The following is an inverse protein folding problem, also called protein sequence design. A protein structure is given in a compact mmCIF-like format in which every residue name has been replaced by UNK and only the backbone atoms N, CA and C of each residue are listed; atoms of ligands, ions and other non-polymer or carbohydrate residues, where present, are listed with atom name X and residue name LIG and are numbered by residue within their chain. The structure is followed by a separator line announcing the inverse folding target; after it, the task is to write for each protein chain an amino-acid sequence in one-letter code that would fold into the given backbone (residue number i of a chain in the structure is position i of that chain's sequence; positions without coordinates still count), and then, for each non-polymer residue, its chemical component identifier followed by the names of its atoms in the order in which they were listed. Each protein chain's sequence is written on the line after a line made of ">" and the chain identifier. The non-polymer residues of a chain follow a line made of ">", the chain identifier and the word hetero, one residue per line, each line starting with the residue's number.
data_IF_992630390253
#
_entry.id   IF_992630390253
#
_cell.length_a   1.000
_cell.length_b   1.000
_cell.length_c   1.000
_cell.angle_alpha   90.00
_cell.angle_beta   90.00
_cell.angle_gamma   90.00
#
_symmetry.space_group_name_H-M   'P 1'
#
loop_
_entity.id
_entity.type
_entity.pdbx_description
1 polymer ?
#
# COMPACT_ATOMS: atom_id res chain seq x y z
N UNK A 1 -45.31 -10.17 41.17
CA UNK A 1 -44.26 -9.36 40.77
C UNK A 1 -43.05 -10.45 41.28
N UNK A 2 -42.24 -11.40 40.15
CA UNK A 2 -41.62 -12.28 40.80
C UNK A 2 -40.36 -12.41 39.50
N UNK A 3 -39.79 -11.34 39.57
CA UNK A 3 -38.27 -11.59 39.05
C UNK A 3 -37.76 -12.52 39.34
N UNK A 4 -37.26 -13.72 38.36
CA UNK A 4 -36.26 -14.70 38.33
C UNK A 4 -34.63 -13.98 38.87
N UNK A 5 -34.43 -14.19 40.07
CA UNK A 5 -33.14 -14.01 40.41
C UNK A 5 -32.21 -14.47 39.61
N UNK A 6 -31.24 -13.28 38.75
CA UNK A 6 -30.06 -13.90 38.02
C UNK A 6 -28.86 -14.07 38.95
N UNK A 7 -28.25 -15.19 39.03
CA UNK A 7 -27.30 -15.91 39.82
C UNK A 7 -26.53 -14.93 39.10
N UNK A 8 -25.12 -14.05 39.32
CA UNK A 8 -23.97 -13.53 39.03
C UNK A 8 -23.34 -14.70 38.69
N UNK A 9 -22.67 -14.53 37.20
CA UNK A 9 -21.55 -15.53 37.15
C UNK A 9 -20.00 -15.79 38.03
N UNK A 10 -19.58 -16.39 37.76
CA UNK A 10 -18.56 -17.29 38.92
C UNK A 10 -16.95 -15.28 38.98
N UNK A 11 -17.13 -15.97 40.16
CA UNK A 11 -15.99 -14.68 40.50
C UNK A 11 -14.83 -15.37 40.14
N UNK A 12 -14.02 -15.02 38.91
CA UNK A 12 -12.67 -15.88 38.98
C UNK A 12 -11.29 -15.28 39.77
N UNK A 13 -11.34 -16.05 40.89
CA UNK A 13 -10.87 -16.35 42.12
C UNK A 13 -8.71 -15.61 41.50
N UNK A 14 -8.09 -14.44 41.65
CA UNK A 14 -7.02 -14.30 40.94
C UNK A 14 -6.23 -15.23 42.07
N UNK A 15 -5.41 -16.08 41.63
CA UNK A 15 -4.55 -16.99 42.16
C UNK A 15 -3.27 -16.11 42.81
N UNK A 16 -3.53 -16.14 43.98
CA UNK A 16 -2.47 -15.19 44.27
C UNK A 16 -0.77 -15.93 44.56
N UNK A 17 0.01 -15.18 44.25
CA UNK A 17 1.23 -15.74 44.25
C UNK A 17 2.58 -16.29 45.45
N UNK A 18 2.51 -17.01 45.32
CA UNK A 18 3.46 -17.72 46.77
C UNK A 18 4.86 -17.83 46.10
N UNK A 19 5.34 -18.46 47.39
CA UNK A 19 7.07 -18.03 47.33
C UNK A 19 7.24 -20.64 47.83
N UNK A 20 6.53 -20.31 48.36
CA UNK A 20 6.23 -22.43 48.82
C UNK A 20 6.72 -23.05 47.67
N UNK A 21 7.73 -24.02 48.33
CA UNK A 21 8.37 -25.14 46.94
C UNK A 21 7.09 -26.23 46.52
N UNK A 22 5.83 -26.18 46.98
CA UNK A 22 4.81 -27.04 45.95
C UNK A 22 4.53 -25.87 44.95
N UNK A 23 3.98 -24.78 45.16
CA UNK A 23 3.30 -23.78 44.18
C UNK A 23 4.55 -23.29 43.13
N UNK A 24 5.49 -23.02 43.66
CA UNK A 24 6.84 -22.83 42.73
C UNK A 24 7.13 -23.97 41.95
N UNK A 25 6.81 -25.37 42.02
CA UNK A 25 7.12 -26.55 40.99
C UNK A 25 5.61 -27.03 40.39
N UNK A 26 4.61 -26.37 40.41
CA UNK A 26 3.69 -26.46 40.03
C UNK A 26 3.78 -25.67 39.10
N UNK A 27 4.09 -24.25 39.22
CA UNK A 27 4.23 -22.95 38.28
C UNK A 27 5.20 -23.30 37.53
N UNK A 28 6.28 -23.36 37.96
CA UNK A 28 7.57 -24.20 36.69
C UNK A 28 7.00 -25.29 35.90
N UNK A 29 6.21 -26.03 36.18
CA UNK A 29 5.53 -27.28 35.42
C UNK A 29 4.50 -26.90 34.64
N UNK A 30 3.86 -26.31 35.10
CA UNK A 30 2.70 -25.41 34.05
C UNK A 30 3.60 -24.16 33.15
N UNK A 31 4.85 -23.76 33.27
CA UNK A 31 5.69 -22.82 32.85
C UNK A 31 6.18 -24.01 31.43
N UNK A 32 6.35 -24.43 31.51
CA UNK A 32 7.44 -26.06 30.69
C UNK A 32 6.43 -26.83 30.04
N UNK A 33 5.08 -26.93 30.19
CA UNK A 33 4.33 -27.61 29.66
C UNK A 33 3.64 -26.46 28.82
N UNK A 34 3.16 -25.21 28.96
CA UNK A 34 3.45 -23.49 27.75
C UNK A 34 4.32 -23.53 26.69
N UNK A 35 6.18 -23.80 27.03
CA UNK A 35 6.88 -24.19 26.57
C UNK A 35 6.96 -24.93 25.30
N UNK A 36 6.62 -26.04 26.18
CA UNK A 36 6.61 -27.50 25.13
C UNK A 36 5.62 -27.81 23.66
N UNK A 37 4.31 -26.75 24.45
CA UNK A 37 3.07 -26.75 23.39
C UNK A 37 3.74 -25.51 22.23
N UNK A 38 4.19 -24.13 22.82
CA UNK A 38 4.74 -23.45 21.98
C UNK A 38 5.92 -23.93 20.42
N UNK A 39 6.87 -24.86 21.41
CA UNK A 39 7.50 -25.52 20.20
C UNK A 39 7.17 -26.06 19.67
N UNK A 40 5.95 -27.41 20.10
CA UNK A 40 4.81 -28.24 19.31
C UNK A 40 4.49 -27.73 18.15
N UNK A 41 3.80 -26.19 18.54
CA UNK A 41 3.00 -25.64 17.33
C UNK A 41 3.78 -24.89 16.30
N UNK A 42 5.21 -24.45 16.84
CA UNK A 42 6.21 -23.65 15.68
C UNK A 42 7.07 -25.27 15.23
N UNK A 43 7.01 -26.66 15.32
CA UNK A 43 7.19 -27.54 14.47
C UNK A 43 5.81 -28.06 13.33
N UNK A 44 4.61 -27.73 14.26
CA UNK A 44 3.85 -28.36 13.44
C UNK A 44 3.21 -27.08 12.12
N UNK A 45 3.53 -25.25 12.37
CA UNK A 45 3.46 -24.27 11.61
C UNK A 45 4.43 -24.51 10.59
N UNK A 46 5.84 -25.03 10.79
CA UNK A 46 6.64 -25.28 10.11
C UNK A 46 6.26 -26.17 8.71
N UNK A 47 5.55 -27.36 9.06
CA UNK A 47 5.37 -28.45 8.54
C UNK A 47 4.23 -27.80 7.37
N UNK A 48 3.66 -26.83 7.72
CA UNK A 48 2.75 -26.07 6.40
C UNK A 48 3.12 -25.54 5.89
N UNK A 49 4.08 -24.78 6.32
CA UNK A 49 4.72 -23.69 5.33
C UNK A 49 6.30 -24.51 4.63
N UNK A 50 6.52 -25.76 4.75
CA UNK A 50 6.74 -26.51 3.88
C UNK A 50 6.21 -27.71 2.79
N UNK A 51 4.48 -27.75 3.38
CA UNK A 51 3.75 -28.29 2.27
C UNK A 51 3.36 -27.11 1.14
N UNK A 52 3.21 -25.81 1.45
CA UNK A 52 2.64 -24.67 1.06
C UNK A 52 4.30 -24.50 -0.28
N UNK A 53 5.36 -24.16 0.28
CA UNK A 53 6.60 -24.08 -0.76
C UNK A 53 6.59 -25.53 -1.35
N UNK A 54 6.46 -26.80 -1.21
CA UNK A 54 6.56 -27.99 -1.94
C UNK A 54 5.21 -28.35 -2.61
N UNK A 55 3.99 -27.19 -2.70
CA UNK A 55 2.51 -26.96 -3.94
C UNK A 55 3.24 -25.94 -4.84
N UNK A 56 4.00 -25.12 -4.54
CA UNK A 56 4.33 -24.55 -6.05
C UNK A 56 5.64 -24.09 -6.02
N UNK A 57 6.31 -25.46 -6.41
CA UNK A 57 7.54 -25.49 -6.81
C UNK A 57 8.00 -24.14 -8.17
N UNK A 58 7.02 -24.40 -9.17
CA UNK A 58 7.29 -23.46 -9.88
C UNK A 58 7.12 -21.88 -9.84
N UNK A 59 6.24 -21.77 -8.68
CA UNK A 59 6.54 -19.85 -8.20
C UNK A 59 6.99 -19.82 -7.01
N UNK A 60 7.58 -21.01 -5.87
CA UNK A 60 8.44 -20.34 -4.65
C UNK A 60 9.66 -20.69 -5.39
N UNK A 61 10.96 -19.71 -5.93
CA UNK A 61 12.00 -20.51 -6.52
C UNK A 61 13.02 -20.04 -5.02
N UNK A 62 14.05 -20.90 -4.52
CA UNK A 62 15.10 -20.64 -4.10
C UNK A 62 16.54 -20.58 -4.85
N UNK A 63 16.74 -19.33 -4.66
CA UNK A 63 18.09 -18.75 -5.08
C UNK A 63 19.45 -19.09 -4.03
N UNK A 64 20.97 -18.66 -4.65
CA UNK A 64 21.71 -18.77 -3.60
C UNK A 64 22.01 -17.79 -2.54
N UNK A 65 21.19 -16.48 -2.36
CA UNK A 65 20.71 -15.52 -1.32
C UNK A 65 19.78 -15.24 -1.33
N UNK A 66 18.63 -15.29 -2.63
CA UNK A 66 16.97 -14.81 -2.18
C UNK A 66 16.24 -16.39 -2.44
N UNK A 67 14.96 -15.61 -1.69
CA UNK A 67 13.48 -16.76 -2.21
C UNK A 67 12.66 -15.78 -3.22
N UNK A 68 12.70 -16.27 -4.11
CA UNK A 68 12.02 -15.63 -5.28
C UNK A 68 10.26 -16.30 -5.67
N UNK A 69 9.29 -15.55 -5.06
CA UNK A 69 8.09 -15.58 -5.28
C UNK A 69 7.57 -15.27 -6.64
N UNK A 70 6.89 -15.97 -7.58
CA UNK A 70 6.13 -15.30 -8.82
C UNK A 70 4.42 -15.26 -8.85
N UNK A 71 4.03 -14.02 -8.38
CA UNK A 71 2.87 -13.87 -7.62
C UNK A 71 1.69 -13.53 -9.08
N UNK A 72 0.71 -13.53 -8.94
CA UNK A 72 0.00 -13.48 -10.25
C UNK A 72 -0.12 -11.77 -10.75
N UNK A 73 0.26 -10.94 -10.25
CA UNK A 73 0.31 -9.57 -10.39
C UNK A 73 2.12 -8.92 -10.65
N UNK A 74 3.15 -9.99 -9.65
CA UNK A 74 4.38 -9.45 -9.45
C UNK A 74 5.22 -10.52 -9.02
N UNK A 75 6.65 -10.06 -9.43
CA UNK A 75 7.33 -10.85 -8.91
C UNK A 75 7.89 -10.30 -7.84
N UNK A 76 8.01 -11.01 -6.84
CA UNK A 76 8.99 -10.65 -5.23
C UNK A 76 10.09 -11.55 -4.76
N UNK A 77 10.91 -10.76 -4.78
CA UNK A 77 12.65 -10.71 -3.64
C UNK A 77 12.83 -10.85 -2.34
N UNK A 78 12.62 -11.92 -1.61
CA UNK A 78 13.02 -12.04 0.01
C UNK A 78 14.37 -12.28 -0.03
N UNK A 79 14.79 -11.44 0.68
CA UNK A 79 16.78 -11.66 1.27
C UNK A 79 16.55 -13.08 2.00
N UNK A 80 17.10 -14.43 1.80
CA UNK A 80 17.10 -15.53 2.79
C UNK A 80 17.49 -15.08 3.99
N UNK A 81 18.69 -14.68 4.09
CA UNK A 81 18.85 -13.80 5.53
C UNK A 81 18.04 -13.29 6.34
N UNK A 82 17.19 -12.73 5.91
CA UNK A 82 15.72 -11.57 6.48
C UNK A 82 15.35 -12.68 7.15
N UNK A 83 14.90 -13.51 6.74
CA UNK A 83 13.86 -14.69 6.92
C UNK A 83 14.78 -15.78 8.31
N UNK A 84 15.84 -16.04 7.77
CA UNK A 84 16.79 -16.79 8.64
C UNK A 84 17.39 -16.59 9.59
N UNK A 85 17.27 -15.14 10.18
CA UNK A 85 18.16 -14.40 11.13
C UNK A 85 16.50 -14.48 12.00
N UNK A 86 15.61 -13.93 11.58
CA UNK A 86 14.21 -13.92 12.93
C UNK A 86 14.09 -15.15 13.08
N UNK A 87 14.26 -16.27 12.41
CA UNK A 87 13.97 -17.57 13.13
C UNK A 87 14.98 -17.80 14.09
N UNK A 88 16.47 -17.55 13.78
CA UNK A 88 17.24 -18.06 14.21
C UNK A 88 17.33 -17.02 15.97
N UNK A 89 17.09 -15.61 15.71
CA UNK A 89 16.78 -15.22 17.01
C UNK A 89 16.09 -13.66 16.82
N UNK A 90 14.34 -14.11 17.21
CA UNK A 90 13.47 -12.95 16.97
C UNK A 90 13.39 -11.54 17.37
N UNK A 91 14.32 -11.83 18.96
CA UNK A 91 14.63 -10.79 19.61
C UNK A 91 15.72 -9.82 18.85
N UNK A 92 16.67 -10.13 17.52
CA UNK A 92 17.75 -9.60 17.18
C UNK A 92 17.31 -8.82 15.74
N UNK A 93 17.65 -6.93 16.06
CA UNK A 93 16.90 -6.25 15.14
C UNK A 93 15.46 -5.87 15.16
N UNK A 94 15.35 -4.79 14.69
CA UNK A 94 14.07 -4.39 15.17
C UNK A 94 12.86 -5.00 14.51
N UNK A 95 12.19 -4.51 14.58
CA UNK A 95 10.31 -4.45 14.19
C UNK A 95 10.13 -5.28 12.57
N UNK A 96 9.68 -6.30 12.75
CA UNK A 96 9.22 -7.10 11.61
C UNK A 96 10.07 -7.83 10.56
N UNK A 97 9.63 -8.44 9.39
CA UNK A 97 10.57 -8.83 8.40
C UNK A 97 10.97 -7.81 7.54
N UNK A 98 11.96 -7.62 6.72
CA UNK A 98 12.46 -6.80 6.26
C UNK A 98 11.60 -6.41 4.73
N UNK A 99 11.67 -5.37 4.46
CA UNK A 99 11.04 -4.67 3.31
C UNK A 99 10.86 -6.02 2.00
N UNK A 100 10.15 -6.22 1.39
CA UNK A 100 10.97 -7.16 0.06
C UNK A 100 10.76 -6.60 -1.22
N UNK A 101 11.62 -6.96 -1.77
CA UNK A 101 11.80 -6.25 -3.48
C UNK A 101 10.58 -6.51 -4.15
N UNK A 102 10.07 -6.09 -4.95
CA UNK A 102 9.13 -6.33 -5.93
C UNK A 102 9.58 -5.82 -7.56
N UNK A 103 9.26 -6.77 -8.47
CA UNK A 103 9.54 -5.90 -10.16
C UNK A 103 8.37 -6.97 -10.60
N UNK A 104 8.17 -6.62 -11.96
CA UNK A 104 7.05 -6.44 -12.80
C UNK A 104 7.19 -8.40 -13.15
N UNK A 105 5.77 -8.92 -13.26
CA UNK A 105 5.78 -10.11 -13.40
C UNK A 105 6.48 -11.18 -14.60
N UNK A 106 7.41 -11.98 -14.31
CA UNK A 106 8.13 -12.95 -14.62
C UNK A 106 9.65 -12.03 -14.54
N UNK A 107 9.76 -10.80 -14.51
CA UNK A 107 11.18 -9.99 -14.16
C UNK A 107 11.88 -10.44 -13.34
N UNK A 108 13.06 -11.25 -13.00
CA UNK A 108 13.92 -11.48 -12.16
C UNK A 108 14.93 -10.09 -11.76
N UNK A 109 15.38 -9.33 -12.92
CA UNK A 109 15.80 -8.06 -12.95
C UNK A 109 15.11 -6.95 -13.42
N UNK A 110 15.28 -5.92 -13.14
CA UNK A 110 14.76 -4.85 -14.35
C UNK A 110 13.88 -3.47 -12.87
N UNK A 111 12.77 -2.71 -13.03
CA UNK A 111 12.66 -1.16 -12.01
C UNK A 111 12.07 -2.34 -10.90
N UNK A 112 12.82 -1.88 -10.25
CA UNK A 112 12.17 -2.68 -8.94
C UNK A 112 11.45 -1.57 -7.59
N UNK A 113 10.28 -1.83 -6.61
CA UNK A 113 10.04 -1.05 -6.21
C UNK A 113 10.31 -1.80 -4.49
N UNK A 114 9.64 -1.59 -3.28
CA UNK A 114 9.82 -1.68 -2.27
C UNK A 114 8.81 -2.24 -1.75
N UNK A 115 7.99 -3.60 -1.14
CA UNK A 115 6.63 -4.11 -1.09
C UNK A 115 5.99 -4.49 0.58
N UNK A 116 5.36 -3.99 0.73
CA UNK A 116 4.76 -4.89 2.40
C UNK A 116 3.68 -4.48 2.64
N UNK A 117 3.64 -6.63 2.36
CA UNK A 117 2.08 -7.26 2.55
C UNK A 117 2.17 -8.08 3.72
N UNK A 118 1.35 -7.98 4.76
CA UNK A 118 1.44 -8.24 6.20
C UNK A 118 0.08 -8.86 6.55
N UNK A 119 0.14 -10.07 7.11
CA UNK A 119 -1.07 -10.88 7.26
C UNK A 119 -2.19 -10.22 8.31
N UNK A 120 -3.91 -9.94 8.38
CA UNK A 120 -4.02 -9.09 9.32
C UNK A 120 -4.44 -9.63 10.87
N UNK A 121 -3.10 -7.79 11.40
CA UNK A 121 -2.56 -8.15 12.19
C UNK A 121 -3.39 -8.65 13.94
N UNK A 122 -4.87 -8.07 13.40
CA UNK A 122 -6.28 -8.87 14.67
C UNK A 122 -5.33 -9.96 15.00
N UNK A 123 -5.27 -11.11 14.05
CA UNK A 123 -5.49 -12.50 14.21
C UNK A 123 -3.59 -13.12 14.20
N UNK A 124 -2.86 -11.98 14.13
CA UNK A 124 -1.60 -12.67 13.64
C UNK A 124 -0.56 -12.89 15.50
N UNK A 125 -1.27 -11.98 16.39
CA UNK A 125 -0.43 -12.21 17.65
C UNK A 125 -0.28 -13.73 18.62
N UNK A 126 -0.97 -14.30 18.29
CA UNK A 126 -1.34 -15.58 18.59
C UNK A 126 -1.05 -16.80 18.16
N UNK A 127 -0.50 -16.20 16.40
CA UNK A 127 -0.02 -17.55 15.93
C UNK A 127 1.14 -18.14 15.91
N UNK A 128 1.92 -18.90 15.69
CA UNK A 128 3.54 -19.81 15.35
C UNK A 128 3.65 -18.60 14.36
N UNK A 129 4.93 -18.76 14.62
CA UNK A 129 5.93 -17.56 13.44
C UNK A 129 6.23 -18.02 12.12
N UNK A 130 5.95 -19.93 11.73
CA UNK A 130 5.84 -20.17 11.02
C UNK A 130 4.57 -20.59 10.03
N UNK A 131 3.64 -20.12 10.57
CA UNK A 131 2.28 -19.99 10.06
C UNK A 131 2.22 -18.03 9.70
N UNK A 132 2.77 -17.40 10.38
CA UNK A 132 2.73 -15.91 9.91
C UNK A 132 3.79 -15.87 8.34
N UNK A 133 4.71 -17.09 8.43
CA UNK A 133 5.42 -16.71 7.12
C UNK A 133 4.96 -17.62 6.20
N UNK A 134 3.94 -18.97 6.57
CA UNK A 134 3.25 -19.33 5.59
C UNK A 134 2.13 -18.75 5.13
N UNK A 135 1.24 -17.59 6.07
CA UNK A 135 0.54 -16.21 5.32
C UNK A 135 1.01 -15.43 4.49
N UNK A 136 2.38 -15.45 4.83
CA UNK A 136 3.20 -13.95 3.96
C UNK A 136 3.40 -14.81 2.47
N UNK A 137 3.75 -15.84 2.45
CA UNK A 137 3.90 -16.71 1.15
C UNK A 137 2.83 -16.85 0.02
N UNK A 138 1.42 -17.20 0.98
CA UNK A 138 0.56 -17.65 0.41
C UNK A 138 -0.56 -15.70 0.06
N UNK A 139 0.05 -15.11 0.78
CA UNK A 139 -0.37 -13.84 0.08
C UNK A 139 0.14 -13.45 -0.97
N UNK A 140 1.79 -13.25 -1.24
CA UNK A 140 2.73 -13.12 -2.39
C UNK A 140 1.73 -13.96 -3.81
N UNK A 141 1.90 -15.26 -3.16
CA UNK A 141 0.98 -15.77 -4.47
C UNK A 141 -0.26 -15.77 -5.01
N UNK A 142 -1.01 -14.99 -4.17
CA UNK A 142 -2.23 -14.69 -4.46
C UNK A 142 -2.55 -13.35 -3.83
N UNK A 143 -1.55 -12.45 -5.00
CA UNK A 143 -1.22 -10.80 -4.68
C UNK A 143 -2.75 -9.80 -5.15
N UNK A 144 -2.88 -10.61 -5.98
CA UNK A 144 -4.28 -10.76 -6.93
C UNK A 144 -5.89 -10.51 -6.06
N UNK A 145 -6.07 -11.02 -5.08
CA UNK A 145 -7.15 -11.16 -3.91
C UNK A 145 -6.60 -10.53 -3.15
N UNK A 146 -4.95 -10.05 -2.55
CA UNK A 146 -4.99 -9.52 -0.98
C UNK A 146 -4.86 -8.62 -1.13
N UNK A 147 -4.55 -7.80 -2.43
CA UNK A 147 -4.48 -6.50 -2.74
C UNK A 147 -5.78 -5.95 -2.77
N UNK A 148 -6.95 -6.25 -2.93
CA UNK A 148 -8.23 -5.58 -2.60
C UNK A 148 -8.35 -5.32 -0.88
N UNK A 149 -7.71 -5.97 0.00
CA UNK A 149 -7.66 -5.56 1.63
C UNK A 149 -7.58 -4.28 2.13
N UNK A 150 -8.03 -3.45 3.15
CA UNK A 150 -7.50 -1.79 3.07
C UNK A 150 -6.07 -1.54 3.46
N UNK A 151 -5.78 -2.54 4.29
CA UNK A 151 -4.24 -2.85 4.73
C UNK A 151 -3.60 -3.03 3.92
N UNK A 152 -3.80 -3.27 2.34
CA UNK A 152 -2.76 -3.63 1.64
C UNK A 152 -2.29 -1.97 0.66
N UNK A 153 -2.48 -1.27 1.16
CA UNK A 153 -2.22 0.04 0.42
C UNK A 153 -0.82 0.38 -0.31
N UNK A 154 0.12 -0.16 0.87
CA UNK A 154 1.45 -0.78 0.32
C UNK A 154 2.00 -1.03 -1.18
N UNK A 155 1.35 -2.20 -0.75
CA UNK A 155 0.76 -3.57 -2.57
C UNK A 155 0.47 -2.88 -3.82
N UNK A 156 -1.08 -2.05 -2.94
CA UNK A 156 -1.04 -1.21 -4.60
C UNK A 156 -0.49 -0.27 -5.13
N UNK A 157 0.08 0.62 -4.56
CA UNK A 157 1.24 2.00 -4.57
C UNK A 157 2.20 1.06 -5.54
N UNK A 158 3.17 -0.06 -4.83
CA UNK A 158 3.80 -0.38 -5.01
C UNK A 158 3.51 -1.35 -6.82
N UNK A 159 2.26 -1.36 -7.24
CA UNK A 159 1.98 -1.72 -8.36
C UNK A 159 1.56 -0.91 -9.10
N UNK A 160 1.29 -0.36 -8.91
CA UNK A 160 1.37 1.91 -9.31
C UNK A 160 3.09 2.06 -9.85
N UNK A 161 3.60 1.63 -8.72
CA UNK A 161 5.07 2.16 -8.91
C UNK A 161 5.68 1.11 -10.14
N UNK A 162 5.50 -0.22 -10.45
CA UNK A 162 5.70 -0.83 -11.52
C UNK A 162 5.45 -0.68 -12.74
N UNK A 163 4.07 -1.03 -12.82
CA UNK A 163 2.97 -0.99 -14.00
C UNK A 163 2.66 0.44 -14.71
N UNK A 164 2.94 1.53 -13.55
CA UNK A 164 1.83 2.64 -14.12
C UNK A 164 0.56 2.65 -14.35
N UNK A 165 -0.03 3.26 -15.47
CA UNK A 165 -1.31 3.07 -15.89
C UNK A 165 -1.40 2.57 -17.22
N UNK A 166 -1.06 2.07 -17.18
CA UNK A 166 -0.61 0.77 -18.55
C UNK A 166 -1.18 -0.24 -18.57
N UNK A 167 -1.57 -1.11 -19.37
CA UNK A 167 -1.69 -2.23 -19.70
C UNK A 167 -0.70 -3.23 -18.73
N UNK A 168 -1.26 -3.68 -17.86
CA UNK A 168 -0.75 -4.95 -17.44
C UNK A 168 -1.28 -6.30 -16.15
N UNK A 169 -0.67 -6.52 -15.51
CA UNK A 169 -1.24 -7.86 -14.77
C UNK A 169 -2.26 -6.91 -14.27
N UNK A 170 -1.89 -6.21 -13.34
CA UNK A 170 -2.37 -4.81 -12.38
C UNK A 170 -3.74 -4.50 -12.85
N UNK A 171 -4.14 -4.19 -13.99
CA UNK A 171 -4.65 -3.38 -14.49
C UNK A 171 -6.11 -3.45 -14.35
N UNK A 172 -6.84 -4.81 -14.12
CA UNK A 172 -8.18 -4.96 -13.48
C UNK A 172 -8.09 -4.40 -12.09
N UNK A 173 -7.33 -5.01 -11.13
CA UNK A 173 -7.19 -4.33 -9.80
C UNK A 173 -7.03 -2.89 -9.74
N UNK A 174 -6.27 -2.13 -10.58
CA UNK A 174 -5.95 -0.86 -10.29
C UNK A 174 -7.03 -0.15 -10.96
N UNK A 175 -7.91 -0.58 -11.94
CA UNK A 175 -9.12 -0.24 -11.99
C UNK A 175 -9.93 0.04 -11.07
N UNK A 176 -10.35 -1.36 -10.84
CA UNK A 176 -11.25 -1.34 -8.81
C UNK A 176 -10.88 -0.25 -7.92
N UNK A 177 -9.33 -0.29 -7.78
CA UNK A 177 -9.38 1.00 -6.69
C UNK A 177 -9.55 2.39 -6.94
N UNK A 178 -9.04 2.46 -8.52
CA UNK A 178 -8.74 4.33 -8.92
C UNK A 178 -10.50 4.29 -9.25
N UNK A 179 -11.19 3.84 -9.84
CA UNK A 179 -12.60 3.91 -9.66
C UNK A 179 -13.42 3.92 -8.19
N UNK A 180 -12.96 3.49 -7.54
CA UNK A 180 -13.94 2.69 -6.21
C UNK A 180 -13.11 4.22 -5.46
N UNK A 181 -12.15 4.62 -4.78
CA UNK A 181 -11.66 5.37 -4.38
C UNK A 181 -11.35 6.88 -4.90
N UNK A 182 -11.61 7.32 -5.92
CA UNK A 182 -11.74 8.52 -6.85
C UNK A 182 -13.15 8.36 -7.91
N UNK A 183 -13.54 9.41 -8.24
CA UNK A 183 -14.36 9.45 -10.02
C UNK A 183 -14.21 9.45 -10.75
N UNK A 184 -12.65 9.02 -10.76
CA UNK A 184 -12.12 9.16 -12.14
C UNK A 184 -12.61 7.90 -13.00
N UNK A 185 -12.29 8.01 -14.14
CA UNK A 185 -12.53 6.70 -15.32
C UNK A 185 -11.12 6.16 -15.38
N UNK A 186 -10.54 4.52 -15.17
CA UNK A 186 -9.39 4.41 -15.49
C UNK A 186 -9.56 4.02 -17.08
N UNK A 187 -8.37 4.49 -18.10
CA UNK A 187 -8.30 3.81 -19.42
C UNK A 187 -7.07 2.98 -19.75
N UNK A 188 -6.76 1.69 -19.03
CA UNK A 188 -5.41 1.32 -19.77
C UNK A 188 -4.40 1.17 -20.61
N UNK A 189 -5.61 1.25 -21.92
CA UNK A 189 -5.08 1.06 -23.00
C UNK A 189 -4.65 2.37 -23.71
N UNK A 190 -5.16 3.78 -23.44
CA UNK A 190 -4.56 4.71 -23.16
C UNK A 190 -3.34 5.60 -22.34
N UNK A 191 -2.54 4.77 -21.41
CA UNK A 191 -2.26 4.75 -19.98
C UNK A 191 -2.37 6.26 -19.61
N UNK A 192 -3.40 5.99 -18.69
CA UNK A 192 -3.79 7.49 -18.89
C UNK A 192 -5.58 6.54 -17.83
N UNK A 193 -5.85 8.01 -17.18
CA UNK A 193 -7.14 8.28 -15.89
C UNK A 193 -7.36 9.33 -16.18
N UNK A 194 -8.96 9.84 -16.49
CA UNK A 194 -10.03 10.85 -16.82
C UNK A 194 -11.08 11.21 -15.14
N UNK A 195 -10.64 12.49 -14.97
CA UNK A 195 -11.56 13.02 -13.87
C UNK A 195 -12.25 14.05 -14.09
N UNK A 196 -13.84 14.21 -13.84
CA UNK A 196 -14.40 15.50 -13.95
C UNK A 196 -13.74 16.70 -12.58
N UNK A 197 -13.04 17.76 -13.45
CA UNK A 197 -12.86 19.07 -12.64
C UNK A 197 -14.06 19.68 -12.24
N UNK A 198 -13.99 20.57 -11.62
CA UNK A 198 -14.81 21.94 -11.61
C UNK A 198 -15.11 22.58 -12.56
N UNK A 199 -15.76 23.57 -13.06
CA UNK A 199 -16.41 24.67 -14.03
C UNK A 199 -16.66 23.72 -15.40
N UNK A 200 -17.07 23.09 -15.17
CA UNK A 200 -16.70 22.22 -16.27
C UNK A 200 -15.64 21.59 -17.45
N UNK A 201 -14.59 21.49 -16.39
CA UNK A 201 -13.70 21.17 -16.59
C UNK A 201 -13.25 19.68 -16.82
N UNK A 202 -12.71 18.51 -17.79
CA UNK A 202 -12.05 17.75 -17.81
C UNK A 202 -10.81 17.60 -17.38
N UNK A 203 -10.48 16.44 -16.82
CA UNK A 203 -8.81 16.69 -16.68
C UNK A 203 -8.46 14.84 -16.90
N UNK A 204 -7.44 15.18 -17.63
CA UNK A 204 -6.83 13.26 -17.69
C UNK A 204 -5.11 13.52 -17.65
N UNK A 205 -4.40 12.23 -16.57
CA UNK A 205 -3.21 12.10 -16.32
C UNK A 205 -3.02 10.85 -16.84
N UNK A 206 -1.54 11.01 -17.73
CA UNK A 206 -1.18 9.91 -18.34
C UNK A 206 0.33 9.62 -18.14
N UNK A 207 1.20 8.88 -17.84
CA UNK A 207 2.61 8.07 -17.48
C UNK A 207 3.00 7.66 -19.17
N UNK A 208 1.97 7.67 -19.80
CA UNK A 208 3.05 7.01 -21.75
C UNK A 208 4.15 7.71 -22.10
N UNK A 209 4.33 8.90 -21.28
CA UNK A 209 5.82 9.40 -21.83
C UNK A 209 7.10 9.41 -20.73
N UNK A 210 8.25 7.78 -21.65
CA UNK A 210 8.43 7.91 -20.81
C UNK A 210 10.31 8.57 -20.37
N UNK A 211 9.94 10.03 -21.00
CA UNK A 211 11.25 10.78 -21.04
C UNK A 211 11.07 11.80 -19.47
N UNK A 212 9.76 11.26 -18.88
CA UNK A 212 9.19 12.06 -17.47
C UNK A 212 9.45 11.62 -16.01
N UNK A 213 9.73 11.92 -15.02
CA UNK A 213 9.97 10.73 -14.00
C UNK A 213 8.30 10.78 -13.32
N UNK A 214 7.46 11.83 -13.51
CA UNK A 214 6.48 12.04 -12.72
C UNK A 214 4.80 11.44 -13.77
N UNK A 215 3.88 12.84 -14.26
CA UNK A 215 2.70 12.25 -14.84
C UNK A 215 2.50 13.40 -15.70
N UNK A 216 2.08 13.07 -16.95
CA UNK A 216 1.65 14.22 -17.76
C UNK A 216 0.03 15.14 -17.61
N UNK A 217 -0.43 15.99 -17.49
CA UNK A 217 -1.28 16.64 -17.26
C UNK A 217 -1.87 16.95 -18.54
N UNK A 218 -3.73 17.13 -18.77
CA UNK A 218 -4.30 16.86 -19.60
C UNK A 218 -5.63 17.40 -19.20
N UNK A 219 -5.75 18.72 -19.99
CA UNK A 219 -7.43 19.33 -19.53
C UNK A 219 -8.28 19.45 -20.93
N UNK A 220 -9.67 19.32 -20.78
CA UNK A 220 -10.33 19.63 -21.57
C UNK A 220 -11.67 20.51 -20.76
N UNK A 221 -12.12 22.16 -21.76
CA UNK A 221 -12.84 22.12 -21.14
C UNK A 221 -14.80 21.87 -21.88
N UNK A 222 -15.83 22.35 -20.89
CA UNK A 222 -17.36 22.32 -21.46
C UNK A 222 -16.96 22.53 -23.31
N UNK A 223 -17.29 21.33 -23.85
CA UNK A 223 -17.37 20.86 -24.90
C UNK A 223 -16.35 21.11 -26.42
N UNK A 224 -15.02 21.42 -25.80
CA UNK A 224 -13.50 20.69 -26.25
C UNK A 224 -13.37 21.15 -27.65
N UNK A 225 -13.10 20.01 -28.55
CA UNK A 225 -13.15 18.65 -28.93
C UNK A 225 -11.74 18.05 -28.31
N UNK A 226 -10.49 18.76 -28.31
CA UNK A 226 -9.29 17.90 -28.16
C UNK A 226 -8.69 18.75 -26.87
N UNK A 227 -7.84 17.18 -26.13
CA UNK A 227 -7.03 17.49 -25.14
C UNK A 227 -6.31 18.59 -25.17
N UNK A 228 -6.02 19.37 -24.06
CA UNK A 228 -4.90 20.33 -24.00
C UNK A 228 -3.99 19.91 -22.69
N UNK A 229 -2.53 20.08 -23.08
CA UNK A 229 -1.59 19.60 -22.38
C UNK A 229 -1.54 20.80 -21.14
N UNK A 230 -1.07 20.34 -20.09
CA UNK A 230 -1.02 21.96 -19.16
C UNK A 230 0.14 21.25 -18.43
N UNK A 231 0.62 20.36 -18.11
CA UNK A 231 1.82 19.77 -17.17
C UNK A 231 2.62 18.74 -18.31
N UNK A 232 3.81 19.21 -18.29
CA UNK A 232 4.59 17.75 -19.04
C UNK A 232 5.12 17.15 -18.06
N UNK A 233 5.38 17.00 -16.75
CA UNK A 233 5.53 16.39 -15.67
C UNK A 233 5.46 16.61 -14.12
N UNK A 234 4.64 16.02 -13.62
CA UNK A 234 4.03 16.40 -12.22
C UNK A 234 5.53 16.66 -11.52
N UNK A 235 6.52 15.45 -11.56
CA UNK A 235 7.62 15.83 -10.58
C UNK A 235 8.14 17.38 -10.91
N UNK A 236 7.95 18.22 -11.16
CA UNK A 236 8.08 19.26 -11.38
C UNK A 236 7.36 20.16 -9.89
N UNK A 237 6.44 19.79 -9.67
CA UNK A 237 5.66 20.16 -8.53
C UNK A 237 6.65 20.52 -7.75
N UNK A 238 6.51 21.64 -6.67
CA UNK A 238 6.99 21.92 -5.53
C UNK A 238 7.34 21.29 -4.25
N UNK A 239 5.75 20.82 -4.23
CA UNK A 239 5.43 19.71 -2.64
C UNK A 239 5.19 18.18 -3.99
N UNK A 240 6.28 17.87 -4.67
CA UNK A 240 6.10 16.38 -5.48
C UNK A 240 5.80 15.74 -4.34
N UNK A 241 6.36 15.32 -2.79
CA UNK A 241 5.62 14.59 -2.29
C UNK A 241 4.38 14.08 -1.93
N UNK A 242 3.79 15.31 -1.73
CA UNK A 242 2.17 15.25 -1.88
C UNK A 242 1.71 14.50 -2.71
N UNK A 243 2.07 14.72 -4.28
CA UNK A 243 1.75 14.51 -5.27
C UNK A 243 2.48 13.19 -5.95
N UNK A 244 3.18 12.29 -5.20
CA UNK A 244 3.68 11.36 -5.85
C UNK A 244 3.02 9.55 -6.30
N UNK A 245 1.78 9.62 -5.97
CA UNK A 245 1.13 8.70 -6.69
C UNK A 245 -0.38 9.19 -7.53
N UNK A 246 -0.55 8.58 -8.20
CA UNK A 246 -2.14 8.66 -9.55
C UNK A 246 -2.96 9.49 -8.37
N UNK A 247 -3.01 8.79 -7.21
CA UNK A 247 -4.16 9.33 -6.50
C UNK A 247 -4.32 11.00 -6.16
N UNK A 248 -3.61 11.02 -5.42
CA UNK A 248 -3.45 12.77 -4.82
C UNK A 248 -3.27 13.52 -5.92
N UNK A 249 -2.66 12.82 -7.28
CA UNK A 249 -3.16 13.82 -8.76
C UNK A 249 -4.24 13.97 -9.08
N UNK A 250 -5.18 13.08 -9.22
CA UNK A 250 -6.33 12.97 -9.18
C UNK A 250 -7.73 13.55 -8.13
N UNK A 251 -7.41 13.23 -6.63
CA UNK A 251 -7.49 14.20 -5.84
C UNK A 251 -7.62 16.10 -6.39
N UNK A 252 -6.23 15.71 -6.12
CA UNK A 252 -6.22 17.83 -7.05
C UNK A 252 -6.89 17.98 -8.10
N UNK A 253 -6.83 17.48 -9.15
CA UNK A 253 -7.86 17.22 -10.10
C UNK A 253 -9.31 17.36 -10.19
N UNK A 254 -9.65 16.78 -9.35
CA UNK A 254 -11.33 16.83 -8.71
C UNK A 254 -11.76 18.04 -8.69
N UNK A 255 -10.97 18.83 -7.83
CA UNK A 255 -11.13 20.39 -7.43
C UNK A 255 -10.53 21.26 -8.25
N UNK A 256 -10.07 21.01 -9.15
CA UNK A 256 -9.65 22.02 -10.13
C UNK A 256 -10.31 22.38 -11.32
N UNK A 257 -10.60 23.46 -11.97
CA UNK A 257 -9.31 24.54 -11.58
C UNK A 257 -10.12 25.24 -9.88
N UNK A 258 -11.17 25.29 -9.58
CA UNK A 258 -11.82 25.73 -8.66
C UNK A 258 -10.92 26.20 -6.97
N UNK A 259 -10.48 25.04 -6.41
CA UNK A 259 -9.04 25.00 -5.86
C UNK A 259 -8.08 26.24 -5.81
N UNK A 260 -7.72 26.17 -7.08
CA UNK A 260 -6.47 27.09 -7.67
C UNK A 260 -6.79 28.37 -7.72
N UNK A 261 -8.33 28.89 -6.93
CA UNK A 261 -9.05 30.38 -8.09
C UNK A 261 -9.65 30.92 -5.95
N UNK A 262 -10.03 30.06 -5.25
CA UNK A 262 -10.98 30.21 -3.92
C UNK A 262 -10.18 29.92 -2.40
N UNK A 263 -9.21 28.89 -3.01
CA UNK A 263 -8.56 28.17 -1.12
C UNK A 263 -7.46 28.55 -0.95
N UNK A 264 -6.90 28.21 -0.04
CA UNK A 264 -5.25 29.01 0.30
C UNK A 264 -4.39 28.50 -0.32
N UNK A 265 -3.64 29.34 -0.60
CA UNK A 265 -2.45 29.12 -1.50
C UNK A 265 -1.76 27.79 -1.10
N UNK A 266 -1.66 27.14 0.10
CA UNK A 266 -0.91 25.67 0.35
C UNK A 266 -1.94 24.85 -0.65
N UNK A 267 -3.58 24.75 -0.51
CA UNK A 267 -4.25 23.91 -1.26
C UNK A 267 -4.00 23.41 -2.94
N UNK A 268 -2.64 23.92 -2.98
CA UNK A 268 -2.16 23.84 -5.09
C UNK A 268 -1.46 24.03 -4.94
N UNK A 269 -0.10 23.70 -5.53
CA UNK A 269 0.91 23.82 -5.80
C UNK A 269 1.07 24.89 -7.02
N UNK A 270 2.23 25.58 -7.02
CA UNK A 270 2.51 27.00 -7.54
C UNK A 270 3.16 27.17 -8.81
N UNK A 271 3.58 25.59 -9.29
CA UNK A 271 3.87 25.37 -10.52
C UNK A 271 2.53 25.03 -11.37
N UNK A 272 2.23 24.14 -10.91
CA UNK A 272 0.65 23.85 -11.16
C UNK A 272 -0.34 25.01 -11.61
N UNK A 273 -0.60 26.36 -10.54
CA UNK A 273 -1.02 26.85 -11.12
C UNK A 273 -0.73 27.61 -11.66
N UNK A 274 0.50 28.06 -12.00
CA UNK A 274 1.10 28.97 -13.57
C UNK A 274 0.94 28.35 -14.75
N UNK A 275 0.83 27.35 -14.49
CA UNK A 275 0.48 26.36 -15.73
C UNK A 275 -1.01 26.26 -16.22
N UNK A 276 -1.80 25.84 -15.35
CA UNK A 276 -3.67 26.25 -15.51
C UNK A 276 -3.89 28.20 -16.28
N UNK A 277 -3.05 28.96 -15.27
CA UNK A 277 -3.16 30.42 -15.58
C UNK A 277 -2.93 30.99 -17.11
N UNK A 278 -2.30 29.92 -17.65
CA UNK A 278 -2.47 30.12 -19.55
C UNK A 278 -3.07 29.54 -19.85
N UNK A 279 -4.50 28.91 -19.32
CA UNK A 279 -5.56 28.50 -19.67
C UNK A 279 -6.91 29.32 -19.13
N UNK A 280 -6.56 29.68 -17.79
CA UNK A 280 -7.69 30.08 -16.90
C UNK A 280 -7.44 31.69 -16.65
N UNK A 281 -8.05 32.81 -17.19
CA UNK A 281 -7.77 33.75 -16.46
C UNK A 281 -8.25 34.02 -15.01
N UNK A 282 -9.51 33.32 -14.22
CA UNK A 282 -9.58 33.32 -12.80
C UNK A 282 -8.16 33.33 -12.07
N UNK A 283 -7.57 31.96 -12.59
CA UNK A 283 -5.83 31.23 -11.90
C UNK A 283 -5.20 32.49 -11.92
N UNK A 284 -5.11 33.22 -13.26
CA UNK A 284 -4.28 34.33 -13.57
C UNK A 284 -4.16 35.02 -12.72
N UNK A 285 -5.78 35.58 -12.52
CA UNK A 285 -5.99 36.92 -11.52
C UNK A 285 -5.20 36.83 -10.43
N UNK A 286 -5.92 35.52 -9.65
CA UNK A 286 -5.40 35.19 -8.08
C UNK A 286 -3.88 35.36 -8.28
N UNK A 287 -3.11 34.65 -8.99
CA UNK A 287 -1.61 35.09 -9.22
C UNK A 287 -1.24 36.48 -9.15
N UNK A 288 -1.40 36.98 -9.35
CA UNK A 288 -1.60 38.61 -9.72
C UNK A 288 -1.98 38.97 -8.19
N UNK A 289 -3.25 38.95 -7.46
CA UNK A 289 -3.39 39.58 -6.51
C UNK A 289 -2.29 38.87 -5.57
N UNK A 290 -2.14 37.60 -5.20
CA UNK A 290 -0.67 37.07 -4.27
C UNK A 290 0.52 37.72 -4.48
N UNK A 291 0.78 38.12 -5.72
CA UNK A 291 2.12 38.80 -5.64
C UNK A 291 2.02 40.45 -5.25
N UNK A 292 0.91 41.18 -5.66
CA UNK A 292 0.98 42.21 -5.03
C UNK A 292 0.92 42.16 -3.47
N UNK A 293 -0.65 41.36 -3.01
CA UNK A 293 -0.08 41.46 -1.52
C UNK A 293 0.97 41.45 -1.04
N UNK A 294 2.05 40.21 -1.49
CA UNK A 294 3.38 39.70 -1.24
C UNK A 294 4.22 41.17 -1.43
N UNK A 295 4.05 41.26 -2.52
CA UNK A 295 4.79 42.82 -2.34
C UNK A 295 4.65 44.00 -1.18
N UNK A 296 3.11 43.90 -0.66
CA UNK A 296 2.84 45.05 0.43
C UNK A 296 2.85 44.42 1.68
N UNK A 297 3.67 43.61 1.59
CA UNK A 297 3.90 43.17 3.17
C UNK A 297 4.99 43.19 3.76
#
# INVERSE_FOLDING_TARGET
>A
MDEPFLLAQDDDEVEQPSSSSDYQAMKLKQFQGKIDASFSAMQTSFDYLMKTINKNPDRIIFDVENIIVLGNLATYTIPLDAVLSKLKNPFAGGSGLQATKTTRKGELKGRESSVCIQPDYKNVADLPGCDVLDSYFLMLLNDDKFIHQPAHGPLRRAMLQLYGLSVSPASAVMKTWIESTTAAEFKPEESAAEIKGTDGWKWRVSDSNPLVHGYSIWFKKKNQRKWTKVVDDSSLFEYSYHYDDVLSILELLSDSPRVLVHDEPYASDEYFMHEVAKHHAPVALRIQNDQQERASS
#
